data_IF_719206237403
#
_entry.id   IF_719206237403
#
_cell.length_a   1.000
_cell.length_b   1.000
_cell.length_c   1.000
_cell.angle_alpha   90.00
_cell.angle_beta   90.00
_cell.angle_gamma   90.00
#
_symmetry.space_group_name_H-M   'P 1'
#
loop_
_entity.id
_entity.type
_entity.pdbx_description
1 polymer ?
#
# COMPACT_ATOMS: atom_id res chain seq x y z
N UNK A 1 -10.30 13.44 16.11
CA UNK A 1 -9.50 12.44 15.12
C UNK A 1 -10.75 11.09 15.16
N UNK A 2 -11.78 11.24 14.08
CA UNK A 2 -12.63 10.51 14.11
C UNK A 2 -11.87 8.73 14.58
N UNK A 3 -13.30 8.34 15.65
CA UNK A 3 -12.76 6.58 16.08
C UNK A 3 -13.01 5.66 14.77
N UNK A 4 -13.67 6.37 13.60
CA UNK A 4 -14.36 5.69 12.29
C UNK A 4 -13.01 5.38 11.45
N UNK A 5 -11.63 6.03 11.79
CA UNK A 5 -10.44 5.67 10.99
C UNK A 5 -9.51 4.66 11.68
N UNK A 6 -9.98 4.12 12.59
CA UNK A 6 -8.85 2.74 13.75
C UNK A 6 -9.11 2.11 13.46
N UNK A 7 -10.00 1.42 12.45
CA UNK A 7 -10.47 -0.08 11.69
C UNK A 7 -9.37 0.06 10.52
N UNK A 8 -9.03 0.80 9.72
CA UNK A 8 -8.48 0.84 8.51
C UNK A 8 -6.76 1.04 8.18
N UNK A 9 -6.39 1.88 9.41
CA UNK A 9 -5.10 1.96 9.51
C UNK A 9 -4.23 1.19 10.83
N UNK A 10 -3.69 0.27 10.12
CA UNK A 10 -2.40 -0.15 10.22
C UNK A 10 -0.96 0.11 11.25
N UNK A 11 -0.42 0.97 12.15
CA UNK A 11 0.67 1.08 12.83
C UNK A 11 1.60 -0.14 12.65
N UNK A 12 2.43 -0.16 12.21
CA UNK A 12 3.65 -1.03 12.54
C UNK A 12 5.28 -1.05 12.83
N UNK A 13 6.01 -1.41 13.56
CA UNK A 13 7.44 -1.07 13.38
C UNK A 13 8.55 -2.29 12.99
N UNK A 14 8.12 -2.57 11.56
CA UNK A 14 9.17 -3.62 10.82
C UNK A 14 10.81 -2.49 10.60
N UNK A 15 11.42 -3.22 10.51
CA UNK A 15 12.94 -2.90 9.99
C UNK A 15 13.20 -3.05 8.54
N UNK A 16 12.24 -4.27 7.80
CA UNK A 16 12.64 -4.63 6.44
C UNK A 16 11.36 -5.20 5.91
N UNK A 17 11.61 -5.11 4.56
CA UNK A 17 10.20 -5.79 4.20
C UNK A 17 9.61 -7.30 4.33
N UNK A 18 11.28 -8.24 4.98
CA UNK A 18 10.21 -9.41 5.31
C UNK A 18 9.46 -9.49 6.23
N UNK A 19 9.98 -9.13 7.89
CA UNK A 19 9.09 -8.68 8.80
C UNK A 19 8.05 -8.00 8.65
N UNK A 20 7.87 -7.03 7.98
CA UNK A 20 6.58 -6.64 7.16
C UNK A 20 5.75 -7.37 6.96
N UNK A 21 6.08 -7.97 5.86
CA UNK A 21 5.15 -9.39 5.23
C UNK A 21 5.04 -10.55 6.19
N UNK A 22 5.65 -10.82 6.87
CA UNK A 22 5.69 -11.78 7.75
C UNK A 22 3.96 -11.40 9.19
N UNK A 23 4.71 -10.30 9.28
CA UNK A 23 3.07 -9.37 10.28
C UNK A 23 1.91 -9.35 9.18
N UNK A 24 1.89 -9.05 8.39
CA UNK A 24 0.62 -8.66 7.64
C UNK A 24 0.48 -10.30 7.01
N UNK A 25 1.22 -11.33 6.74
CA UNK A 25 0.72 -12.48 6.79
C UNK A 25 0.08 -13.38 8.01
N UNK A 26 0.49 -12.39 9.09
CA UNK A 26 0.23 -13.25 10.52
C UNK A 26 -1.49 -12.57 10.63
N UNK A 27 -1.17 -10.97 10.52
CA UNK A 27 -2.56 -10.42 10.89
C UNK A 27 -4.20 -10.49 10.22
N UNK A 28 -3.16 -11.06 8.94
CA UNK A 28 -4.46 -10.90 7.88
C UNK A 28 -5.10 -12.09 6.61
N UNK A 29 -3.93 -13.17 8.05
CA UNK A 29 -3.98 -14.23 6.92
C UNK A 29 -3.55 -15.09 5.63
N UNK A 30 -3.15 -13.96 5.16
CA UNK A 30 -2.17 -13.89 3.71
C UNK A 30 -1.68 -15.37 3.45
N UNK A 31 -1.26 -15.55 2.57
CA UNK A 31 -0.15 -16.58 2.27
C UNK A 31 1.17 -15.74 2.35
N UNK A 32 2.42 -16.60 3.34
CA UNK A 32 3.38 -16.24 3.25
C UNK A 32 4.44 -15.30 2.35
N UNK A 33 4.04 -15.63 0.78
CA UNK A 33 4.72 -15.73 -0.69
C UNK A 33 3.59 -14.37 -1.21
N UNK A 34 2.82 -13.74 -0.75
CA UNK A 34 2.52 -12.87 -1.32
C UNK A 34 2.95 -11.48 -1.37
N UNK A 35 3.38 -10.81 -0.44
CA UNK A 35 4.18 -9.46 -0.39
C UNK A 35 5.93 -10.01 -0.11
N UNK A 36 5.99 -9.68 -1.30
CA UNK A 36 7.51 -9.48 -2.12
C UNK A 36 7.53 -8.50 -2.83
N UNK A 37 9.04 -7.97 -2.80
CA UNK A 37 9.28 -6.66 -3.57
C UNK A 37 8.58 -6.92 -4.84
N UNK A 38 8.74 -7.85 -5.37
CA UNK A 38 7.91 -7.81 -7.16
C UNK A 38 6.71 -8.09 -7.18
N UNK A 39 6.00 -8.06 -5.96
CA UNK A 39 4.02 -8.55 -6.51
C UNK A 39 3.82 -6.80 -5.89
N UNK A 40 4.90 -5.83 -5.35
CA UNK A 40 4.77 -4.61 -4.69
C UNK A 40 4.35 -3.39 -5.93
N UNK A 41 3.74 -3.32 -6.36
CA UNK A 41 3.49 -2.03 -6.91
C UNK A 41 3.64 -0.49 -6.46
N UNK A 42 4.95 -0.25 -6.97
CA UNK A 42 5.62 0.76 -6.78
C UNK A 42 5.37 2.49 -7.02
N UNK A 43 4.54 3.18 -6.09
CA UNK A 43 3.68 4.44 -7.03
C UNK A 43 4.31 5.78 -6.00
N UNK A 44 4.63 6.54 -7.06
CA UNK A 44 5.87 7.96 -6.93
C UNK A 44 4.26 8.82 -7.60
N UNK A 45 3.65 9.74 -6.68
CA UNK A 45 2.81 11.06 -7.05
C UNK A 45 3.49 12.03 -6.48
N UNK A 46 4.33 12.64 -7.22
CA UNK A 46 5.13 13.93 -6.41
C UNK A 46 6.30 13.68 -5.43
N UNK A 47 5.92 14.40 -4.50
CA UNK A 47 6.47 13.86 -2.86
C UNK A 47 5.83 12.69 -2.39
N UNK A 48 5.09 12.08 -2.67
CA UNK A 48 3.94 10.68 -1.97
C UNK A 48 4.64 9.58 -2.66
N UNK A 49 5.05 8.36 -2.03
CA UNK A 49 5.34 7.32 -2.39
C UNK A 49 5.19 6.18 -1.39
N UNK A 50 4.33 4.87 -2.07
CA UNK A 50 3.52 3.90 -1.19
C UNK A 50 3.74 2.79 -2.32
N UNK A 51 3.40 1.66 -1.42
CA UNK A 51 3.56 0.53 -1.88
C UNK A 51 1.64 0.46 -2.17
N UNK A 52 1.32 -0.56 -3.56
CA UNK A 52 0.12 -1.21 -3.30
C UNK A 52 0.62 -2.96 -3.34
N UNK A 53 -0.14 -3.96 -2.53
CA UNK A 53 -0.18 -5.06 -2.89
C UNK A 53 -1.65 -6.08 -3.09
N UNK A 54 -1.60 -6.29 -3.68
CA UNK A 54 -2.88 -6.84 -3.96
C UNK A 54 -2.86 -8.64 -3.74
N UNK A 55 -4.26 -8.72 -2.91
CA UNK A 55 -4.15 -10.17 -2.42
C UNK A 55 -5.92 -10.76 -2.70
N UNK A 56 -5.68 -11.89 -3.24
CA UNK A 56 -7.24 -12.31 -3.49
C UNK A 56 -7.77 -13.40 -1.83
N UNK A 57 -9.10 -12.56 -1.85
CA UNK A 57 -9.45 -12.75 -0.34
C UNK A 57 -11.01 -13.66 -0.68
N UNK A 58 -11.49 -14.69 0.18
CA UNK A 58 -12.56 -15.00 -0.18
C UNK A 58 -13.62 -14.51 0.43
N UNK A 59 -13.05 -13.71 1.80
CA UNK A 59 -14.57 -13.28 2.62
C UNK A 59 -14.98 -11.82 2.31
N UNK A 60 -16.09 -11.49 2.70
CA UNK A 60 -16.37 -9.90 2.50
C UNK A 60 -15.94 -9.22 3.18
N UNK A 61 -14.84 -9.19 3.33
CA UNK A 61 -14.08 -8.08 4.37
C UNK A 61 -13.66 -7.11 3.62
N UNK A 62 -13.29 -5.98 4.22
CA UNK A 62 -12.66 -4.52 4.11
C UNK A 62 -11.67 -4.81 3.05
N UNK A 63 -12.32 -3.73 1.97
CA UNK A 63 -11.40 -4.41 0.22
C UNK A 63 -10.32 -3.10 0.11
N UNK A 64 -9.96 -2.61 1.41
CA UNK A 64 -8.41 -1.81 1.50
C UNK A 64 -7.88 -1.45 3.00
N UNK A 65 -6.92 -1.75 2.83
CA UNK A 65 -6.17 -1.62 4.32
C UNK A 65 -5.20 -0.42 4.13
N UNK A 66 -4.73 0.22 4.99
CA UNK A 66 -3.65 1.51 5.61
C UNK A 66 -2.08 0.46 6.19
N UNK A 67 -1.23 0.11 5.64
CA UNK A 67 -0.23 -0.11 6.66
C UNK A 67 0.76 1.04 6.65
N UNK A 68 0.83 1.04 8.02
CA UNK A 68 1.81 2.42 8.24
C UNK A 68 2.96 2.29 9.45
N UNK A 69 3.89 1.61 8.45
CA UNK A 69 5.63 1.67 9.26
C UNK A 69 5.80 2.43 9.84
N UNK A 70 6.90 2.82 10.96
CA UNK A 70 6.78 3.61 11.65
C UNK A 70 8.61 4.32 11.09
N UNK A 71 9.20 3.28 9.94
CA UNK A 71 9.96 3.92 9.56
C UNK A 71 9.86 3.26 7.98
N UNK A 72 10.66 4.40 7.43
CA UNK A 72 10.41 4.21 5.72
C UNK A 72 11.43 2.75 5.75
N UNK A 73 10.89 1.75 4.67
CA UNK A 73 11.78 0.76 4.20
C UNK A 73 12.03 0.19 2.90
N UNK A 74 13.25 -0.27 2.59
CA UNK A 74 13.22 -0.79 1.84
C UNK A 74 12.95 -1.84 0.71
N UNK A 75 12.12 -0.85 -0.23
CA UNK A 75 11.02 -2.19 -1.14
C UNK A 75 11.51 -2.10 -2.38
N UNK A 76 12.55 -2.29 -2.96
CA UNK A 76 12.86 -2.84 -4.28
C UNK A 76 13.07 -1.36 -4.68
N UNK A 77 13.38 -1.19 -6.02
CA UNK A 77 14.01 -0.51 -7.31
C UNK A 77 12.87 -0.36 -8.22
N UNK A 78 13.16 0.91 -8.81
CA UNK A 78 12.20 1.44 -10.16
C UNK A 78 13.44 2.28 -10.93
N UNK A 79 13.16 2.23 -12.30
CA UNK A 79 13.74 2.97 -13.58
C UNK A 79 13.45 4.39 -13.61
N UNK A 80 13.84 5.63 -13.75
CA UNK A 80 13.61 6.81 -14.09
C UNK A 80 14.62 6.99 -15.23
N UNK A 81 14.62 7.45 -16.54
CA UNK A 81 15.62 7.84 -17.57
C UNK A 81 16.90 6.75 -17.67
N UNK A 82 16.03 5.66 -17.82
CA UNK A 82 17.01 4.26 -17.39
C UNK A 82 18.77 4.42 -15.98
N UNK A 83 18.31 5.36 -15.09
CA UNK A 83 18.79 5.29 -13.71
C UNK A 83 18.23 4.60 -12.84
N UNK A 84 18.67 3.94 -12.20
CA UNK A 84 17.99 2.42 -11.32
C UNK A 84 18.02 3.48 -10.20
N UNK A 85 16.97 3.32 -8.89
CA UNK A 85 16.46 4.31 -7.93
C UNK A 85 16.37 3.09 -6.97
N UNK A 86 16.62 3.63 -6.03
CA UNK A 86 15.98 2.59 -4.72
C UNK A 86 14.64 3.22 -4.19
N UNK A 87 13.79 2.19 -4.09
CA UNK A 87 12.13 2.49 -3.64
C UNK A 87 11.96 2.63 -1.97
N UNK A 88 11.71 3.84 -1.17
CA UNK A 88 11.83 3.60 -0.14
C UNK A 88 10.68 3.87 0.38
N UNK A 89 9.26 3.26 1.27
CA UNK A 89 8.32 3.82 1.84
C UNK A 89 8.03 3.24 2.72
N UNK A 90 7.05 3.99 4.34
CA UNK A 90 6.40 3.22 5.08
C UNK A 90 5.20 3.56 4.92
N UNK A 91 4.49 3.58 3.79
CA UNK A 91 2.95 3.42 3.66
C UNK A 91 2.73 2.76 2.52
N UNK A 92 1.45 1.39 2.68
CA UNK A 92 1.70 0.59 1.86
C UNK A 92 -0.14 0.62 2.09
N UNK A 93 -0.70 0.01 1.05
CA UNK A 93 -2.32 -0.47 0.99
C UNK A 93 -1.89 -1.70 0.33
N UNK A 94 -2.86 -2.68 1.47
CA UNK A 94 -3.35 -4.15 0.89
C UNK A 94 -4.50 -3.77 0.54
N UNK A 95 -4.83 -4.74 -0.63
CA UNK A 95 -6.08 -4.44 -1.74
C UNK A 95 -6.81 -6.18 -1.73
N UNK A 96 -7.72 -5.94 -0.57
CA UNK A 96 -8.41 -7.23 -0.77
C UNK A 96 -9.36 -7.76 -2.41
N UNK A 97 -9.00 -8.64 -2.96
CA UNK A 97 -10.06 -8.30 -4.32
C UNK A 97 -10.76 -10.14 -4.47
N UNK A 98 -11.84 -10.08 -4.97
CA UNK A 98 -12.07 -11.68 -5.12
C UNK A 98 -11.68 -11.74 -6.22
N UNK A 99 -11.88 -11.02 -7.73
CA UNK A 99 -11.95 -11.43 -8.68
C UNK A 99 -10.66 -10.33 -9.50
N UNK A 100 -10.03 -10.49 -10.57
CA UNK A 100 -9.10 -9.80 -11.19
C UNK A 100 -9.99 -8.33 -12.11
N UNK A 101 -10.96 -8.72 -12.31
CA UNK A 101 -11.54 -7.49 -12.65
C UNK A 101 -12.36 -6.38 -11.71
N UNK A 102 -12.09 -6.92 -10.13
CA UNK A 102 -12.40 -6.27 -9.26
C UNK A 102 -10.86 -5.37 -8.52
N UNK A 103 -9.91 -5.71 -9.06
CA UNK A 103 -8.22 -5.61 -8.59
C UNK A 103 -8.16 -3.51 -9.49
N UNK A 104 -8.33 -4.04 -10.63
CA UNK A 104 -7.90 -2.44 -11.40
C UNK A 104 -9.03 -1.29 -10.97
N UNK A 105 -10.21 -1.81 -10.76
CA UNK A 105 -11.83 -1.12 -10.35
C UNK A 105 -11.39 -0.51 -8.64
N UNK A 106 -11.20 -1.25 -8.06
CA UNK A 106 -10.45 -0.86 -6.76
C UNK A 106 -9.14 0.17 -6.64
N UNK A 107 -8.46 -0.18 -7.61
CA UNK A 107 -6.82 0.62 -7.31
C UNK A 107 -7.50 1.91 -8.32
N UNK A 108 -8.36 2.30 -9.30
CA UNK A 108 -8.55 3.61 -9.85
C UNK A 108 -9.37 4.49 -8.87
N UNK A 109 -10.13 3.90 -7.91
CA UNK A 109 -11.17 4.28 -7.28
C UNK A 109 -10.03 4.81 -5.95
N UNK A 110 -8.88 3.78 -5.88
CA UNK A 110 -7.77 4.55 -4.68
C UNK A 110 -7.01 5.71 -5.17
N UNK A 111 -6.73 5.74 -6.55
CA UNK A 111 -5.35 7.22 -7.48
C UNK A 111 -6.35 8.17 -7.09
N UNK A 112 -7.92 8.01 -7.49
CA UNK A 112 -9.02 9.04 -7.83
C UNK A 112 -8.90 9.57 -6.24
N UNK A 113 -9.12 9.03 -5.66
CA UNK A 113 -9.01 9.42 -3.93
C UNK A 113 -7.98 10.28 -3.46
N UNK A 114 -6.88 10.10 -3.69
CA UNK A 114 -5.72 10.28 -3.15
C UNK A 114 -5.42 11.63 -4.12
N UNK A 115 -5.68 11.49 -5.61
CA UNK A 115 -5.47 12.62 -6.00
C UNK A 115 -6.43 13.87 -6.04
N UNK A 116 -7.97 13.41 -5.52
CA UNK A 116 -8.38 14.30 -5.07
C UNK A 116 -8.15 15.07 -3.47
N UNK A 117 -7.55 14.77 -2.74
CA UNK A 117 -7.04 14.91 -1.53
C UNK A 117 -5.68 16.31 -1.62
N UNK A 118 -4.90 15.49 -3.05
CA UNK A 118 -3.69 15.95 -2.76
C UNK A 118 -3.68 17.67 -3.36
N UNK A 119 -4.92 17.63 -4.69
CA UNK A 119 -5.41 18.98 -5.42
C UNK A 119 -6.41 19.69 -4.15
N UNK A 120 -6.93 19.35 -3.44
CA UNK A 120 -7.96 20.26 -2.31
C UNK A 120 -5.90 21.02 -1.19
N UNK A 121 -5.54 20.11 -1.27
CA UNK A 121 -4.35 20.63 -0.28
C UNK A 121 -3.96 21.70 -1.57
N UNK A 122 -3.47 21.76 -2.35
CA UNK A 122 -2.60 22.42 -3.34
C UNK A 122 -3.71 24.16 -3.80
N UNK A 123 -5.15 23.41 -3.48
CA UNK A 123 -5.80 24.78 -3.27
C UNK A 123 -5.77 26.13 -2.85
N UNK A 124 -5.56 25.61 -1.36
CA UNK A 124 -5.69 25.49 0.36
C UNK A 124 -4.40 26.01 0.47
N UNK A 125 -3.59 26.07 -0.22
CA UNK A 125 -1.90 26.94 -0.06
C UNK A 125 -1.90 27.72 -0.33
#
# INVERSE_FOLDING_TARGET
MNDELKDFIYFMDKENIEKLSNEICKNFYLRKEEIKDKNIEKIQFDNLTFGIYFSKANDNKERILVLKNKKKIKCGYFSINGIKKEFYTDLYFLILHKKEKDKNIIFEELIEKILGIIRIKEINL
#
